data_IF_842271968343
#
_entry.id   IF_842271968343
#
_cell.length_a   1.000
_cell.length_b   1.000
_cell.length_c   1.000
_cell.angle_alpha   90.00
_cell.angle_beta   90.00
_cell.angle_gamma   90.00
#
_symmetry.space_group_name_H-M   'P 1'
#
loop_
_entity.id
_entity.type
_entity.pdbx_description
1 polymer ?
#
# COMPACT_ATOMS: atom_id res chain seq x y z
N UNK A 1 3.28 9.14 0.12
CA UNK A 1 3.83 7.46 -0.34
C UNK A 1 5.28 7.99 -0.23
N UNK A 2 5.83 8.52 -1.23
CA UNK A 2 7.28 7.62 -1.78
C UNK A 2 8.30 7.81 -0.44
N UNK A 3 7.89 8.54 0.68
CA UNK A 3 9.07 8.67 2.14
C UNK A 3 8.80 6.96 2.56
N UNK A 4 7.98 6.16 2.61
CA UNK A 4 8.24 4.82 3.29
C UNK A 4 8.87 3.89 2.31
N UNK A 5 8.80 4.03 0.92
CA UNK A 5 9.10 3.00 0.17
C UNK A 5 10.58 3.12 -0.15
N UNK A 6 11.16 4.68 -0.05
CA UNK A 6 12.41 4.45 0.12
C UNK A 6 13.47 4.41 1.14
N UNK A 7 12.63 4.45 2.39
CA UNK A 7 13.56 4.54 4.15
C UNK A 7 13.36 3.14 4.07
N UNK A 8 12.36 2.31 3.59
CA UNK A 8 12.59 0.67 3.70
C UNK A 8 13.53 0.08 2.70
N UNK A 9 14.15 0.68 1.47
CA UNK A 9 15.03 -0.03 0.55
C UNK A 9 16.72 0.94 1.30
N UNK A 10 16.20 1.68 1.48
CA UNK A 10 17.46 2.36 2.38
C UNK A 10 17.67 1.77 3.37
N UNK A 11 17.38 0.60 3.79
CA UNK A 11 17.28 0.15 5.48
C UNK A 11 17.01 1.33 6.14
N UNK A 12 16.54 2.15 6.32
CA UNK A 12 16.20 3.02 7.36
C UNK A 12 15.43 3.06 8.36
N UNK A 13 14.50 2.10 8.22
CA UNK A 13 13.13 1.53 8.12
C UNK A 13 13.39 0.11 8.64
N UNK A 14 13.85 -0.66 9.88
CA UNK A 14 13.77 -1.53 9.96
C UNK A 14 12.19 -2.64 9.83
N UNK A 15 11.90 -3.43 8.75
CA UNK A 15 10.53 -4.04 8.82
C UNK A 15 11.02 -5.34 8.43
N UNK A 16 9.89 -5.85 8.28
CA UNK A 16 9.64 -7.83 8.14
C UNK A 16 10.09 -7.99 6.62
N UNK A 17 11.02 -9.61 6.43
CA UNK A 17 11.19 -9.53 5.25
C UNK A 17 9.94 -9.65 4.08
N UNK A 18 8.79 -9.58 4.90
CA UNK A 18 7.58 -9.69 3.78
C UNK A 18 7.33 -8.19 3.00
N UNK A 19 7.26 -7.08 4.16
CA UNK A 19 7.27 -5.76 4.01
C UNK A 19 8.34 -5.74 2.55
N UNK A 20 9.41 -5.80 3.57
CA UNK A 20 11.23 -5.78 2.21
C UNK A 20 10.72 -5.77 0.70
N UNK A 21 10.07 -7.50 0.90
CA UNK A 21 9.96 -8.00 -0.68
C UNK A 21 8.69 -7.37 -1.32
N UNK A 22 7.49 -6.93 -0.56
CA UNK A 22 6.55 -6.49 -1.10
C UNK A 22 6.86 -4.54 -1.43
N UNK A 23 7.76 -4.02 -0.82
CA UNK A 23 8.42 -2.78 -1.83
C UNK A 23 8.93 -3.00 -2.88
N UNK A 24 10.02 -4.24 -2.79
CA UNK A 24 10.87 -4.49 -3.90
C UNK A 24 9.59 -4.30 -4.91
N UNK A 25 8.86 -5.52 -4.96
CA UNK A 25 7.69 -5.85 -6.06
C UNK A 25 7.72 -4.58 -6.13
N UNK A 26 6.93 -3.74 -5.76
CA UNK A 26 5.95 -2.39 -5.86
C UNK A 26 6.84 -1.94 -6.70
N UNK A 27 8.57 -1.23 -7.03
CA UNK A 27 9.28 -1.04 -7.06
C UNK A 27 9.84 -1.76 -8.82
N UNK A 28 9.98 -2.43 -8.76
CA UNK A 28 10.07 -3.60 -10.01
C UNK A 28 8.71 -3.33 -10.95
N UNK A 29 7.74 -3.32 -10.46
CA UNK A 29 6.71 -4.04 -11.22
C UNK A 29 6.47 -2.38 -11.99
N UNK A 30 6.75 -1.45 -11.04
CA UNK A 30 6.89 0.28 -11.63
C UNK A 30 7.54 0.61 -12.84
N UNK A 31 8.46 -0.48 -12.87
CA UNK A 31 9.70 -0.29 -14.06
C UNK A 31 8.75 -0.99 -15.55
N UNK A 32 8.20 -2.08 -15.19
CA UNK A 32 7.91 -3.23 -16.27
C UNK A 32 6.29 -2.44 -17.09
N UNK A 33 6.91 -2.51 -18.24
CA UNK A 33 6.43 -2.09 -19.77
C UNK A 33 5.30 -3.45 -20.59
N UNK A 34 5.83 -4.78 -20.15
CA UNK A 34 5.38 -5.78 -20.69
C UNK A 34 4.08 -6.44 -20.30
N UNK A 35 3.78 -5.54 -19.30
CA UNK A 35 2.37 -6.30 -18.88
C UNK A 35 1.34 -5.37 -18.51
N UNK A 36 -0.32 -6.33 -18.00
CA UNK A 36 -1.46 -5.56 -18.41
C UNK A 36 -1.84 -4.43 -16.89
N UNK A 37 -0.91 -4.60 -16.17
CA UNK A 37 -1.07 -3.78 -14.56
C UNK A 37 -0.58 -2.57 -14.86
N UNK A 38 -0.84 -1.63 -14.62
CA UNK A 38 -0.28 0.07 -14.16
C UNK A 38 -0.79 0.31 -12.93
N UNK A 39 0.25 1.38 -12.31
CA UNK A 39 -0.02 1.89 -10.99
C UNK A 39 -0.62 3.39 -10.96
N UNK A 40 -1.84 3.44 -10.65
CA UNK A 40 -2.65 4.60 -10.83
C UNK A 40 -2.41 5.57 -9.18
N UNK A 41 -1.64 6.41 -9.04
CA UNK A 41 -1.28 7.07 -7.69
C UNK A 41 -2.43 8.03 -7.56
N UNK A 42 -3.30 8.42 -8.52
CA UNK A 42 -4.97 9.00 -7.96
C UNK A 42 -5.31 8.42 -7.13
N UNK A 43 -6.01 6.99 -7.65
CA UNK A 43 -6.58 5.98 -7.19
C UNK A 43 -5.79 5.22 -5.88
N UNK A 44 -4.68 5.18 -5.65
CA UNK A 44 -4.03 4.74 -4.76
C UNK A 44 -4.29 6.37 -3.33
N UNK A 45 -4.18 7.28 -3.76
CA UNK A 45 -4.07 8.40 -2.86
C UNK A 45 -5.87 8.92 -2.38
N UNK A 46 -7.02 8.52 -3.54
CA UNK A 46 -8.42 8.28 -3.07
C UNK A 46 -8.47 7.51 -2.26
N UNK A 47 -7.79 6.30 -2.48
CA UNK A 47 -8.54 4.99 -1.48
C UNK A 47 -7.95 5.40 0.01
N UNK A 48 -6.40 5.85 0.04
CA UNK A 48 -6.02 6.65 1.36
C UNK A 48 -6.75 7.15 2.12
N UNK A 49 -7.19 8.77 1.40
CA UNK A 49 -7.75 9.39 2.11
C UNK A 49 -9.45 9.23 2.11
N UNK A 50 -9.86 8.36 1.75
CA UNK A 50 -11.57 7.62 2.22
C UNK A 50 -10.89 7.01 3.82
N UNK A 51 -9.97 6.15 3.86
CA UNK A 51 -9.17 5.22 5.00
C UNK A 51 -8.69 5.94 5.88
N UNK A 52 -8.80 7.34 5.92
CA UNK A 52 -8.20 8.08 6.80
C UNK A 52 -9.06 9.17 7.22
N UNK A 53 -10.85 9.38 6.78
CA UNK A 53 -12.12 10.06 6.55
C UNK A 53 -12.65 9.16 7.87
N UNK A 54 -12.60 8.12 7.64
CA UNK A 54 -13.41 6.32 8.36
C UNK A 54 -12.77 6.29 9.55
N UNK A 55 -13.92 7.00 10.41
CA UNK A 55 -13.79 6.97 12.15
C UNK A 55 -13.16 5.25 12.22
N UNK A 56 -12.52 5.27 13.55
CA UNK A 56 -11.65 3.84 13.92
C UNK A 56 -13.19 3.42 14.81
N UNK A 57 -13.37 1.77 14.26
CA UNK A 57 -14.37 1.80 15.17
C UNK A 57 -14.31 1.39 16.62
N UNK A 58 -13.25 1.67 17.14
CA UNK A 58 -13.26 1.58 18.82
C UNK A 58 -13.19 2.87 18.99
N UNK A 59 -12.87 3.38 18.46
CA UNK A 59 -12.47 4.96 19.41
C UNK A 59 -13.51 6.43 18.84
N UNK A 60 -14.38 5.67 17.65
CA UNK A 60 -15.13 6.95 17.07
C UNK A 60 -14.58 8.00 16.26
N UNK A 61 -12.98 8.34 16.22
CA UNK A 61 -12.47 9.31 15.61
C UNK A 61 -11.68 9.10 14.78
N UNK A 62 -11.14 9.95 13.52
CA UNK A 62 -10.75 9.62 12.58
C UNK A 62 -9.22 9.34 13.03
N UNK A 63 -8.07 8.40 12.85
CA UNK A 63 -7.15 8.65 13.11
C UNK A 63 -5.90 8.46 11.96
N UNK A 64 -4.90 9.15 11.54
CA UNK A 64 -4.50 9.41 10.92
C UNK A 64 -3.34 7.73 10.47
N UNK A 65 -3.84 7.18 9.12
CA UNK A 65 -3.01 5.63 8.37
C UNK A 65 -1.27 5.95 9.21
N UNK A 66 -1.07 4.96 9.49
CA UNK A 66 0.18 4.44 9.48
C UNK A 66 0.99 4.61 8.40
N UNK A 67 2.09 4.54 8.15
CA UNK A 67 3.33 4.86 6.70
C UNK A 67 2.90 3.37 5.99
N UNK A 68 2.94 2.85 6.73
CA UNK A 68 3.13 0.97 6.42
C UNK A 68 0.95 0.85 5.96
N UNK A 69 0.27 1.32 6.45
CA UNK A 69 -0.96 1.03 6.40
C UNK A 69 -1.22 1.68 5.02
N UNK A 70 -0.99 3.35 4.74
CA UNK A 70 -1.17 3.98 3.62
C UNK A 70 -0.08 3.12 2.45
N UNK A 71 0.77 2.47 2.51
CA UNK A 71 1.42 1.70 1.41
C UNK A 71 0.49 0.54 0.80
N UNK A 72 0.43 -0.36 2.25
CA UNK A 72 -0.71 -1.30 1.86
C UNK A 72 -1.76 -1.07 0.93
N UNK A 73 -2.27 -0.02 1.55
CA UNK A 73 -3.98 0.34 0.99
C UNK A 73 -3.57 0.77 -0.55
N UNK A 74 -2.50 1.54 -0.82
CA UNK A 74 -2.13 2.55 -2.23
C UNK A 74 -1.81 1.35 -3.48
N UNK A 75 -1.25 0.11 -2.14
CA UNK A 75 -1.08 -0.92 -3.34
C UNK A 75 -1.96 -1.94 -3.29
N UNK A 76 -2.94 -1.55 -3.01
CA UNK A 76 -4.23 -2.69 -3.29
C UNK A 76 -5.08 -2.12 -4.45
N UNK A 77 -5.54 -0.50 -3.99
CA UNK A 77 -6.19 0.30 -4.88
C UNK A 77 -5.73 0.95 -6.04
N UNK A 78 -4.38 1.42 -6.25
CA UNK A 78 -3.66 1.74 -6.88
C UNK A 78 -2.86 0.71 -7.62
N UNK A 79 -3.31 -0.52 -7.96
CA UNK A 79 -2.57 -1.01 -8.78
C UNK A 79 -3.61 -1.78 -9.87
N UNK A 80 -4.31 -1.18 -11.28
CA UNK A 80 -5.19 -1.83 -11.67
C UNK A 80 -4.90 -1.77 -13.40
N UNK A 81 -5.66 -2.33 -13.79
CA UNK A 81 -5.66 -2.50 -15.60
C UNK A 81 -5.56 -1.39 -15.99
N UNK A 82 -4.26 -1.63 -17.11
CA UNK A 82 -4.22 -0.44 -18.10
C UNK A 82 -5.39 0.32 -19.17
N UNK A 83 -6.23 -0.91 -19.39
CA UNK A 83 -7.34 -1.00 -20.09
C UNK A 83 -8.72 -0.65 -19.21
N UNK A 84 -8.78 -0.96 -18.24
CA UNK A 84 -10.31 -0.69 -17.69
C UNK A 84 -9.66 -0.27 -15.65
N UNK A 85 -9.56 0.60 -15.26
CA UNK A 85 -9.40 1.21 -13.96
C UNK A 85 -10.06 0.52 -12.95
N UNK A 86 -11.15 -0.13 -13.15
CA UNK A 86 -12.24 -0.56 -12.37
C UNK A 86 -11.35 -2.15 -11.67
N UNK A 87 -10.60 -2.33 -12.50
CA UNK A 87 -10.17 -3.87 -12.68
C UNK A 87 -8.92 -3.59 -12.10
N UNK A 88 -8.74 -4.31 -10.42
CA UNK A 88 -7.72 -4.48 -9.77
C UNK A 88 -6.74 -5.31 -9.90
N UNK A 89 -5.66 -5.08 -9.67
CA UNK A 89 -4.78 -6.88 -9.70
C UNK A 89 -4.80 -7.66 -8.42
N UNK A 90 -5.23 -6.80 -7.01
CA UNK A 90 -5.38 -7.42 -6.10
C UNK A 90 -6.83 -7.34 -5.35
N UNK A 91 -7.40 -8.38 -5.63
CA UNK A 91 -8.60 -9.18 -5.35
C UNK A 91 -8.93 -9.15 -3.77
N UNK A 92 -7.58 -9.97 -3.61
CA UNK A 92 -7.97 -11.10 -2.32
C UNK A 92 -6.60 -10.67 -1.65
N UNK A 93 -7.15 -9.89 -0.25
CA UNK A 93 -5.58 -9.07 0.75
C UNK A 93 -5.99 -9.81 1.65
N UNK A 94 -4.83 -11.04 2.23
CA UNK A 94 -4.39 -11.06 3.41
C UNK A 94 -3.44 -10.52 4.09
N UNK A 95 -3.57 -9.72 5.24
CA UNK A 95 -3.03 -8.97 6.33
C UNK A 95 -2.68 -9.65 7.99
N UNK A 96 -1.75 -10.24 7.51
CA UNK A 96 -1.78 -10.42 9.22
C UNK A 96 -0.67 -9.07 10.07
N UNK A 97 -1.05 -8.61 11.33
CA UNK A 97 -0.24 -8.14 11.93
C UNK A 97 -0.05 -8.43 13.61
N UNK A 98 1.30 -8.42 13.69
CA UNK A 98 1.77 -8.92 15.26
C UNK A 98 2.53 -7.89 15.99
N UNK A 99 1.84 -7.72 17.13
CA UNK A 99 2.45 -6.90 17.96
C UNK A 99 3.51 -7.81 18.94
N UNK A 100 4.55 -7.69 19.37
CA UNK A 100 5.16 -8.27 19.62
C UNK A 100 5.44 -7.83 21.61
N UNK A 101 4.29 -8.70 21.80
CA UNK A 101 4.20 -8.43 23.44
C UNK A 101 5.51 -8.65 23.75
N UNK A 102 6.31 -7.61 24.80
CA UNK A 102 6.88 -7.64 25.22
C UNK A 102 6.89 -8.39 26.73
#
# INVERSE_FOLDING_TARGET
MPNFIKRVLDGRLITSKAVNLAVKRHQEDLKRTDWRWRYDPNLAGKAVKFMEILPEPKSGKPQPLAPFQKFIIGSIYGWVDKDDPNIRRFTDVFISDGTKKR
#
